data_IF_596180068844
#
_entry.id   IF_596180068844
#
_cell.length_a   1.000
_cell.length_b   1.000
_cell.length_c   1.000
_cell.angle_alpha   90.00
_cell.angle_beta   90.00
_cell.angle_gamma   90.00
#
_symmetry.space_group_name_H-M   'P 1'
#
loop_
_entity.id
_entity.type
_entity.pdbx_description
1 polymer ?
#
# COMPACT_ATOMS: atom_id res chain seq x y z
N UNK A 1 -19.51 -17.70 -29.70
CA UNK A 1 -18.66 -16.31 -29.83
C UNK A 1 -19.52 -15.52 -28.55
N UNK A 2 -19.08 -16.10 -26.90
CA UNK A 2 -19.89 -14.72 -25.97
C UNK A 2 -18.94 -13.76 -26.06
N UNK A 3 -18.61 -12.59 -26.09
CA UNK A 3 -18.33 -11.57 -26.06
C UNK A 3 -19.40 -10.88 -24.59
N UNK A 4 -19.02 -11.41 -23.46
CA UNK A 4 -19.72 -10.93 -22.44
C UNK A 4 -18.57 -9.36 -22.19
N UNK A 5 -19.18 -8.59 -22.57
CA UNK A 5 -18.06 -7.67 -22.22
C UNK A 5 -17.62 -7.54 -20.52
N UNK A 6 -16.31 -7.65 -20.25
CA UNK A 6 -15.61 -8.01 -18.66
C UNK A 6 -15.96 -6.39 -18.40
N UNK A 7 -17.08 -6.16 -17.48
CA UNK A 7 -16.95 -5.12 -16.67
C UNK A 7 -15.95 -5.40 -15.50
N UNK A 8 -15.08 -4.38 -15.35
CA UNK A 8 -14.21 -4.56 -14.33
C UNK A 8 -15.55 -3.78 -13.12
N UNK A 9 -15.00 -4.43 -12.36
CA UNK A 9 -15.59 -3.98 -10.72
C UNK A 9 -15.43 -2.86 -10.17
N UNK A 10 -16.57 -1.95 -10.03
CA UNK A 10 -16.54 -0.54 -9.13
C UNK A 10 -15.40 -0.87 -8.05
N UNK A 11 -14.62 0.09 -8.35
CA UNK A 11 -13.74 0.37 -7.12
C UNK A 11 -13.79 1.48 -5.80
N UNK A 12 -14.32 1.29 -4.59
CA UNK A 12 -14.54 2.12 -3.60
C UNK A 12 -13.63 2.64 -2.69
N UNK A 13 -13.12 3.44 -2.67
CA UNK A 13 -12.06 4.43 -1.84
C UNK A 13 -12.84 5.36 -0.57
N UNK A 14 -12.26 5.56 0.16
CA UNK A 14 -12.57 6.50 1.10
C UNK A 14 -11.96 7.76 0.37
N UNK A 15 -12.74 9.30 0.48
CA UNK A 15 -12.57 10.35 -0.47
C UNK A 15 -10.93 11.19 -0.36
N UNK A 16 -11.42 11.01 1.14
CA UNK A 16 -10.23 12.52 1.93
C UNK A 16 -9.26 11.50 1.72
N UNK A 17 -9.05 10.05 2.22
CA UNK A 17 -7.64 8.94 1.67
C UNK A 17 -7.30 10.07 0.56
N UNK A 18 -7.93 9.72 -0.39
CA UNK A 18 -6.97 9.70 -1.79
C UNK A 18 -6.78 11.44 -1.72
N UNK A 19 -7.65 12.16 -1.61
CA UNK A 19 -7.37 13.74 -1.76
C UNK A 19 -5.74 13.87 -0.68
N UNK A 20 -5.87 13.62 0.46
CA UNK A 20 -4.45 13.84 1.19
C UNK A 20 -3.28 12.97 0.88
N UNK A 21 -3.77 11.79 0.15
CA UNK A 21 -2.75 11.51 -0.64
C UNK A 21 -2.21 11.93 -2.02
N UNK A 22 -2.74 12.63 -2.68
CA UNK A 22 -2.43 13.54 -3.56
C UNK A 22 -2.24 14.79 -3.61
N UNK A 23 -2.29 15.27 -2.11
CA UNK A 23 -1.51 16.81 -1.35
C UNK A 23 0.04 16.04 -0.91
N UNK A 24 0.21 15.23 -0.49
CA UNK A 24 1.26 14.69 -0.06
C UNK A 24 2.46 15.01 -0.69
N UNK A 25 3.53 15.80 -0.75
CA UNK A 25 4.65 15.75 -1.20
C UNK A 25 4.74 14.12 -1.75
N UNK A 26 5.57 14.00 -2.79
CA UNK A 26 5.89 13.29 -3.53
C UNK A 26 7.51 12.73 -3.52
N UNK A 27 8.04 12.04 -3.45
CA UNK A 27 7.53 10.37 -3.26
C UNK A 27 6.36 9.97 -2.09
N UNK A 28 5.66 9.42 -2.08
CA UNK A 28 4.66 9.09 -0.92
C UNK A 28 3.67 7.52 -1.32
N UNK A 29 3.43 6.93 -0.06
CA UNK A 29 3.02 5.67 0.56
C UNK A 29 1.86 6.08 1.20
N UNK A 30 0.64 5.73 1.04
CA UNK A 30 -0.35 5.21 2.01
C UNK A 30 -1.41 3.88 2.25
N UNK A 31 -1.35 3.42 3.44
CA UNK A 31 -1.88 2.10 3.42
C UNK A 31 -3.51 2.22 4.06
N UNK A 32 -4.64 1.85 3.35
CA UNK A 32 -5.95 1.83 3.51
C UNK A 32 -6.92 0.73 3.18
N UNK A 33 -8.25 0.93 3.20
CA UNK A 33 -8.48 -0.13 2.71
C UNK A 33 -9.01 0.43 1.17
N UNK A 34 -9.99 -0.56 -0.03
CA UNK A 34 -10.91 -0.43 -0.95
C UNK A 34 -11.89 -1.22 -1.01
N UNK A 35 -12.80 -0.37 -1.57
CA UNK A 35 -14.43 -1.47 -1.21
C UNK A 35 -14.21 -2.49 -2.85
N UNK A 36 -14.55 -3.77 -3.08
CA UNK A 36 -15.15 -4.23 -4.14
C UNK A 36 -17.07 -4.94 -3.75
N UNK A 37 -17.37 -5.05 -4.67
CA UNK A 37 -18.95 -6.03 -4.29
C UNK A 37 -18.80 -5.94 -2.99
N UNK A 38 -19.14 -4.60 -2.10
CA UNK A 38 -19.59 -4.21 -0.86
C UNK A 38 -18.67 -5.21 0.37
N UNK A 39 -16.85 -5.58 -0.22
CA UNK A 39 -16.28 -6.42 0.47
C UNK A 39 -15.05 -5.15 0.60
N UNK A 40 -14.69 -5.12 1.91
CA UNK A 40 -13.56 -4.53 2.39
C UNK A 40 -12.00 -5.22 2.05
N UNK A 41 -10.98 -4.88 0.88
CA UNK A 41 -9.70 -5.80 1.25
C UNK A 41 -8.51 -4.55 1.34
N UNK A 42 -7.26 -4.79 2.14
CA UNK A 42 -6.54 -3.88 2.06
C UNK A 42 -5.82 -3.20 1.15
N UNK A 43 -5.51 -2.16 1.06
CA UNK A 43 -4.73 -1.56 0.02
C UNK A 43 -3.89 -0.84 0.45
N UNK A 44 -2.24 -0.79 -0.50
CA UNK A 44 -1.33 -0.26 -0.28
C UNK A 44 -1.08 0.76 -1.97
N UNK A 45 -1.33 2.20 -1.24
CA UNK A 45 -1.59 2.91 -2.55
C UNK A 45 -0.26 4.19 -2.43
N UNK A 46 0.05 4.11 -3.52
CA UNK A 46 1.92 4.31 -3.63
C UNK A 46 1.54 5.91 -4.73
N UNK A 47 2.01 7.10 -4.65
CA UNK A 47 2.14 8.19 -5.02
C UNK A 47 3.82 8.27 -5.63
N UNK A 48 4.13 7.46 -6.47
CA UNK A 48 5.69 8.16 -7.00
C UNK A 48 6.02 9.27 -7.61
N UNK A 49 7.00 9.72 -7.56
CA UNK A 49 8.28 11.26 -7.80
C UNK A 49 7.44 11.78 -9.33
N UNK A 50 7.23 12.26 -9.45
CA UNK A 50 7.32 13.54 -10.86
C UNK A 50 7.82 12.99 -12.14
N UNK A 51 8.95 12.35 -12.27
CA UNK A 51 9.42 11.45 -13.30
C UNK A 51 8.78 9.92 -13.75
N UNK A 52 8.33 9.45 -12.76
CA UNK A 52 7.66 7.99 -13.19
C UNK A 52 6.93 7.97 -14.55
N UNK A 53 7.38 7.35 -15.57
CA UNK A 53 6.99 7.09 -16.73
C UNK A 53 5.33 6.91 -16.68
N UNK A 54 5.11 7.83 -17.68
CA UNK A 54 3.05 7.68 -18.16
C UNK A 54 2.87 6.21 -17.97
N UNK A 55 3.09 5.56 -17.90
CA UNK A 55 2.62 4.00 -17.36
C UNK A 55 3.58 3.36 -16.55
N UNK A 56 2.67 2.55 -16.29
CA UNK A 56 2.94 1.32 -15.65
C UNK A 56 3.70 0.31 -16.12
N UNK A 57 4.83 0.00 -16.47
CA UNK A 57 5.47 -0.19 -17.32
C UNK A 57 4.64 -1.64 -17.56
N UNK A 58 4.72 -2.20 -18.77
CA UNK A 58 4.08 -3.33 -19.84
C UNK A 58 4.79 -4.69 -18.61
N UNK A 59 5.51 -4.34 -18.31
CA UNK A 59 6.69 -5.38 -17.38
C UNK A 59 6.26 -5.62 -15.75
N UNK A 60 5.18 -4.55 -15.57
CA UNK A 60 4.41 -4.77 -14.10
C UNK A 60 5.20 -4.49 -12.97
N UNK A 61 5.00 -4.54 -11.50
CA UNK A 61 6.24 -4.47 -10.73
C UNK A 61 6.03 -5.83 -9.84
N UNK A 62 6.70 -5.91 -8.77
CA UNK A 62 6.50 -6.94 -7.64
C UNK A 62 6.87 -6.29 -6.55
N UNK A 63 5.72 -6.83 -5.67
CA UNK A 63 5.70 -6.17 -4.70
C UNK A 63 6.66 -7.25 -3.10
N UNK A 64 7.41 -6.87 -2.86
CA UNK A 64 8.47 -7.22 -1.16
C UNK A 64 7.50 -6.76 0.07
N UNK A 65 7.91 -7.32 0.90
CA UNK A 65 7.50 -7.10 2.12
C UNK A 65 8.33 -7.73 3.16
N UNK A 66 8.55 -7.43 4.11
CA UNK A 66 9.59 -7.93 5.34
C UNK A 66 8.82 -6.76 6.93
N UNK A 67 9.32 -7.89 7.86
CA UNK A 67 9.54 -7.28 9.36
C UNK A 67 10.78 -6.67 9.69
N UNK A 68 11.17 -5.41 9.44
CA UNK A 68 12.52 -4.76 10.09
C UNK A 68 12.19 -4.38 12.26
N UNK A 69 13.18 -4.80 12.31
CA UNK A 69 13.41 -4.06 13.99
C UNK A 69 14.18 -5.12 14.93
N UNK A 70 13.92 -5.28 15.92
CA UNK A 70 14.46 -6.39 17.10
C UNK A 70 13.37 -7.09 17.87
N UNK A 71 13.85 -7.63 18.80
CA UNK A 71 13.02 -8.54 20.03
C UNK A 71 11.86 -6.99 20.66
N UNK A 72 12.38 -5.78 20.47
CA UNK A 72 11.83 -4.64 21.23
C UNK A 72 11.28 -3.95 20.61
N UNK A 73 11.30 -4.17 19.07
CA UNK A 73 10.24 -3.02 18.25
C UNK A 73 10.34 -3.66 16.60
N UNK A 74 9.29 -3.32 16.17
CA UNK A 74 9.06 -3.83 15.04
C UNK A 74 8.29 -2.32 13.74
N UNK A 75 8.75 -2.83 12.41
CA UNK A 75 8.69 -2.08 11.46
C UNK A 75 8.32 -2.69 10.11
N UNK A 76 7.04 -2.64 9.50
CA UNK A 76 6.53 -3.26 8.61
C UNK A 76 7.28 -2.79 7.12
N UNK A 77 7.60 -3.60 6.57
CA UNK A 77 8.68 -2.61 5.35
C UNK A 77 7.92 -3.11 4.02
N UNK A 78 7.53 -2.39 3.44
CA UNK A 78 6.91 -2.86 1.78
C UNK A 78 8.07 -2.10 0.53
N UNK A 79 8.25 -3.31 -0.25
CA UNK A 79 9.10 -2.46 -1.55
C UNK A 79 8.38 -3.09 -2.54
N UNK A 80 8.15 -1.81 -3.26
CA UNK A 80 7.61 -1.73 -4.97
C UNK A 80 8.29 -1.66 -5.94
N UNK A 81 8.86 -2.45 -6.68
CA UNK A 81 9.67 -2.48 -7.40
C UNK A 81 9.24 -2.69 -9.10
N UNK A 82 9.18 -1.29 -9.17
CA UNK A 82 8.98 -1.20 -10.60
C UNK A 82 9.85 -1.45 -11.79
N UNK A 83 9.79 -2.52 -12.52
CA UNK A 83 10.87 -3.20 -13.71
C UNK A 83 11.06 -2.03 -14.53
N UNK A 84 12.26 -1.77 -14.45
CA UNK A 84 12.89 -0.37 -15.40
C UNK A 84 13.27 0.64 -15.19
N UNK A 85 12.09 1.23 -13.85
CA UNK A 85 11.85 2.47 -13.15
C UNK A 85 12.66 2.85 -11.95
N UNK A 86 12.62 2.16 -10.59
CA UNK A 86 12.86 2.32 -9.50
C UNK A 86 12.37 1.54 -8.60
N UNK A 87 12.76 1.28 -7.39
CA UNK A 87 12.35 0.71 -5.92
C UNK A 87 12.01 1.77 -5.19
N UNK A 88 10.81 1.41 -5.06
CA UNK A 88 10.17 2.50 -3.62
C UNK A 88 9.72 1.85 -2.55
N UNK A 89 11.00 1.94 -0.98
CA UNK A 89 10.43 1.49 0.07
C UNK A 89 9.27 2.39 1.16
N UNK A 90 8.66 1.79 1.70
CA UNK A 90 8.00 2.28 2.70
C UNK A 90 8.07 1.59 3.92
N UNK A 91 8.23 1.84 5.29
CA UNK A 91 8.45 1.67 6.65
C UNK A 91 6.89 2.33 7.40
N UNK A 92 6.34 1.56 8.15
CA UNK A 92 5.21 1.75 8.46
C UNK A 92 5.05 1.25 9.83
N UNK A 93 4.58 2.15 10.80
CA UNK A 93 4.53 1.61 11.80
C UNK A 93 3.53 0.67 12.32
N UNK A 94 3.67 -0.60 13.11
CA UNK A 94 2.70 -1.44 13.27
C UNK A 94 2.15 -1.53 14.58
N UNK A 95 2.42 -0.40 15.45
CA UNK A 95 1.95 -0.02 16.67
C UNK A 95 0.54 1.01 16.13
N UNK A 96 0.09 1.71 14.58
CA UNK A 96 -0.58 2.07 14.48
C UNK A 96 -1.63 1.12 14.23
N UNK A 97 -3.04 1.29 14.59
CA UNK A 97 -4.09 0.80 14.17
C UNK A 97 -4.60 0.39 13.21
N UNK A 98 -4.38 1.34 12.05
CA UNK A 98 -4.72 1.49 11.01
C UNK A 98 -3.96 0.37 10.06
N UNK A 99 -2.35 0.25 10.33
CA UNK A 99 -1.58 -0.93 9.66
C UNK A 99 -2.14 -2.37 10.35
N UNK A 100 -2.49 -2.56 11.55
CA UNK A 100 -3.16 -3.96 11.61
C UNK A 100 -4.41 -3.87 11.06
N UNK A 101 -5.21 -3.07 10.91
CA UNK A 101 -6.66 -3.60 10.24
C UNK A 101 -5.91 -3.98 8.69
N UNK A 102 -5.42 -2.77 8.14
CA UNK A 102 -4.94 -3.18 6.50
C UNK A 102 -4.09 -4.52 6.20
N UNK A 103 -3.43 -4.54 7.57
CA UNK A 103 -2.06 -5.80 7.55
C UNK A 103 -3.24 -7.10 7.35
N UNK A 104 -4.06 -6.97 8.57
CA UNK A 104 -5.20 -8.09 8.88
C UNK A 104 -5.79 -8.62 8.11
N UNK A 105 -6.49 -7.56 7.14
CA UNK A 105 -7.34 -7.38 5.63
C UNK A 105 -6.66 -8.05 4.75
N UNK A 106 -5.42 -7.80 4.24
CA UNK A 106 -4.68 -8.25 3.11
C UNK A 106 -4.49 -9.58 3.60
N UNK A 107 -4.36 -10.14 4.87
CA UNK A 107 -4.43 -11.40 5.18
C UNK A 107 -5.19 -12.76 5.21
N UNK A 108 -6.64 -12.32 5.74
CA UNK A 108 -7.89 -12.72 6.01
C UNK A 108 -8.22 -12.55 4.61
N UNK A 109 -8.23 -11.69 3.30
CA UNK A 109 -8.83 -12.36 2.13
C UNK A 109 -7.77 -12.78 1.17
N UNK A 110 -6.69 -12.82 1.50
CA UNK A 110 -6.06 -13.29 0.81
C UNK A 110 -5.14 -12.84 -0.60
N UNK A 111 -6.16 -11.61 -0.46
CA UNK A 111 -5.78 -11.04 -2.09
C UNK A 111 -5.91 -9.06 -1.44
N UNK A 112 -5.26 -8.14 -2.04
CA UNK A 112 -5.54 -7.06 -1.93
C UNK A 112 -5.50 -5.96 -3.27
N UNK A 113 -4.93 -4.83 -2.86
CA UNK A 113 -4.96 -3.82 -3.94
C UNK A 113 -4.08 -3.02 -3.83
N UNK A 114 -3.14 -2.94 -4.88
CA UNK A 114 -2.29 -1.63 -4.93
C UNK A 114 -2.82 -0.61 -6.22
N UNK A 115 -2.53 0.53 -5.49
CA UNK A 115 -2.93 1.97 -6.65
C UNK A 115 -2.16 2.37 -6.71
N UNK A 116 -1.31 3.05 -8.23
CA UNK A 116 -0.64 4.01 -8.40
C UNK A 116 -1.29 4.89 -8.60
N UNK A 117 -0.92 6.29 -8.57
CA UNK A 117 -1.19 7.86 -8.95
C UNK A 117 -0.21 8.08 -9.39
N UNK A 118 -0.44 8.64 -10.72
CA UNK A 118 0.57 8.65 -11.54
C UNK A 118 0.56 10.27 -11.24
N UNK A 119 2.16 10.66 -11.79
CA UNK A 119 1.82 12.65 -11.71
C UNK A 119 0.96 13.31 -12.36
N UNK A 120 0.43 12.86 -13.23
CA UNK A 120 -1.23 13.13 -13.91
C UNK A 120 -2.54 12.89 -13.38
N UNK A 121 -1.97 12.70 -12.27
CA UNK A 121 -3.11 11.93 -11.18
C UNK A 121 -4.15 10.97 -11.94
N UNK A 122 -3.88 10.62 -13.01
CA UNK A 122 -4.12 8.85 -13.75
C UNK A 122 -3.83 7.74 -12.65
N UNK A 123 -5.15 6.84 -12.31
CA UNK A 123 -4.40 6.01 -11.35
C UNK A 123 -4.82 4.97 -12.58
N UNK A 124 -3.78 3.55 -11.89
CA UNK A 124 -4.05 2.67 -12.55
C UNK A 124 -3.77 1.24 -11.02
N UNK A 125 -4.42 0.70 -10.78
CA UNK A 125 -5.37 -0.68 -10.28
C UNK A 125 -4.73 -1.55 -10.15
N UNK A 126 -3.75 -2.63 -9.13
CA UNK A 126 -3.73 -3.97 -9.27
C UNK A 126 -4.55 -4.52 -8.26
N UNK A 127 -4.68 -5.95 -9.12
CA UNK A 127 -5.11 -6.83 -7.75
C UNK A 127 -4.25 -7.54 -7.47
N UNK A 128 -3.67 -7.90 -6.49
CA UNK A 128 -2.51 -8.88 -6.29
C UNK A 128 -3.06 -9.84 -4.99
N UNK A 129 -2.18 -10.99 -4.69
CA UNK A 129 -2.54 -12.36 -4.32
C UNK A 129 -3.50 -13.16 -4.79
N UNK A 130 -4.26 -14.17 -4.51
CA UNK A 130 -5.48 -15.22 -5.06
C UNK A 130 -4.46 -16.64 -5.12
N UNK A 131 -2.93 -16.68 -5.40
CA UNK A 131 -2.84 -17.74 -6.17
C UNK A 131 -1.24 -18.22 -5.43
N UNK A 132 -0.98 -17.47 -5.00
CA UNK A 132 0.36 -16.99 -4.37
C UNK A 132 0.77 -17.15 -2.85
N UNK A 133 1.51 -17.85 -2.18
CA UNK A 133 1.92 -17.57 -1.12
C UNK A 133 2.72 -15.95 -0.91
N UNK A 134 2.06 -15.08 -1.13
CA UNK A 134 3.23 -13.64 -1.33
C UNK A 134 2.87 -13.36 0.16
N UNK A 135 2.16 -13.40 0.70
CA UNK A 135 1.98 -13.16 2.11
C UNK A 135 2.46 -13.92 3.21
N UNK A 136 3.21 -15.29 2.63
CA UNK A 136 4.13 -16.04 3.71
C UNK A 136 4.75 -15.44 5.05
N UNK A 137 5.98 -13.79 4.64
CA UNK A 137 6.54 -13.39 5.48
C UNK A 137 5.56 -12.36 6.47
N UNK A 138 3.96 -11.69 5.77
CA UNK A 138 3.45 -11.05 6.93
C UNK A 138 2.55 -11.66 7.76
N UNK A 139 2.06 -12.74 7.20
CA UNK A 139 1.53 -14.36 8.21
C UNK A 139 2.27 -14.60 9.20
N UNK A 140 3.22 -15.01 9.00
CA UNK A 140 4.35 -15.52 10.14
C UNK A 140 4.43 -14.19 10.84
N UNK A 141 4.78 -13.24 10.91
CA UNK A 141 4.87 -12.41 11.58
C UNK A 141 3.72 -11.35 12.00
N UNK A 142 2.79 -11.94 11.60
CA UNK A 142 1.35 -11.16 12.05
C UNK A 142 0.97 -11.15 13.77
N UNK A 143 1.57 -12.34 14.20
CA UNK A 143 1.50 -11.76 15.84
C UNK A 143 1.99 -10.96 16.42
N UNK A 144 3.23 -10.82 15.63
CA UNK A 144 4.36 -9.59 16.21
C UNK A 144 3.58 -7.90 15.72
N UNK A 145 3.11 -8.23 14.27
CA UNK A 145 2.46 -6.67 14.32
C UNK A 145 1.27 -6.40 15.04
N UNK A 146 0.22 -7.44 15.49
CA UNK A 146 -0.86 -7.11 15.95
C UNK A 146 -0.48 -7.00 17.70
N UNK A 147 0.47 -7.12 18.12
CA UNK A 147 0.83 -6.85 19.54
C UNK A 147 2.27 -5.66 19.31
N UNK A 148 2.47 -5.36 18.43
CA UNK A 148 3.77 -4.20 18.56
C UNK A 148 3.23 -3.20 19.39
N UNK A 149 4.29 -2.40 20.16
CA UNK A 149 4.08 -1.36 21.34
C UNK A 149 5.30 -0.72 20.75
N UNK A 150 5.60 -0.56 19.37
CA UNK A 150 6.89 0.65 18.89
C UNK A 150 6.87 1.89 18.98
N UNK A 151 7.51 2.69 19.65
CA UNK A 151 6.79 3.71 19.91
C UNK A 151 7.49 4.71 18.49
N UNK A 152 7.11 6.22 18.90
CA UNK A 152 7.62 6.83 17.53
C UNK A 152 9.13 7.03 17.52
N UNK A 153 9.25 7.36 18.71
CA UNK A 153 10.91 7.08 18.64
C UNK A 153 11.62 6.40 18.16
N UNK A 154 11.27 4.52 18.43
CA UNK A 154 12.03 3.42 17.40
C UNK A 154 11.71 3.88 16.02
N UNK A 155 10.25 4.15 15.57
CA UNK A 155 9.82 4.51 14.45
C UNK A 155 10.87 5.25 13.58
N UNK A 156 10.75 6.33 14.25
CA UNK A 156 12.29 7.33 13.46
C UNK A 156 13.49 7.33 13.22
N UNK A 157 13.69 6.42 14.30
CA UNK A 157 15.45 6.16 14.44
C UNK A 157 15.51 4.80 13.34
N UNK A 158 14.47 3.84 13.16
CA UNK A 158 14.55 3.09 12.09
C UNK A 158 14.36 3.35 10.95
N UNK A 159 13.81 4.68 10.53
CA UNK A 159 13.46 5.21 9.30
C UNK A 159 14.87 5.97 8.87
N UNK A 160 15.77 6.73 10.02
CA UNK A 160 17.03 7.57 9.67
C UNK A 160 17.94 6.35 9.11
N UNK A 161 17.67 4.82 10.06
CA UNK A 161 18.56 3.67 9.69
C UNK A 161 18.75 3.23 8.30
N UNK A 162 17.26 2.79 7.59
CA UNK A 162 16.83 2.88 6.60
C UNK A 162 17.42 3.66 5.13
N UNK A 163 17.05 4.86 5.31
CA UNK A 163 17.35 6.06 4.46
C UNK A 163 18.62 5.59 4.59
N UNK A 164 19.84 5.74 5.65
CA UNK A 164 21.01 5.66 5.22
C UNK A 164 21.61 4.39 4.23
N UNK A 165 21.16 3.14 4.22
CA UNK A 165 21.34 1.82 3.57
C UNK A 165 20.06 0.99 3.01
N UNK A 166 19.19 1.51 1.95
CA UNK A 166 18.01 0.40 2.02
C UNK A 166 18.48 -0.93 1.36
N UNK A 167 17.59 -1.28 1.75
CA UNK A 167 17.65 -2.61 1.47
C UNK A 167 15.73 -3.12 0.98
N UNK A 168 15.81 -3.57 0.04
CA UNK A 168 16.52 -3.64 -1.14
C UNK A 168 17.02 -1.66 -1.62
N UNK A 169 17.92 -1.82 -2.39
CA UNK A 169 18.26 -0.65 -2.72
C UNK A 169 17.09 0.71 -3.54
N UNK A 170 16.82 1.49 -3.07
CA UNK A 170 15.97 2.69 -3.91
C UNK A 170 15.30 3.84 -2.99
N UNK A 171 14.32 4.23 -3.14
CA UNK A 171 13.51 5.49 -2.88
C UNK A 171 13.14 5.18 -2.13
N UNK A 172 12.72 5.50 -0.38
CA UNK A 172 12.13 5.66 0.74
C UNK A 172 11.60 6.59 0.52
N UNK A 173 10.47 5.96 0.49
CA UNK A 173 8.72 7.12 0.59
C UNK A 173 8.25 7.88 2.05
N UNK A 174 7.38 8.85 1.98
CA UNK A 174 7.15 9.33 2.53
C UNK A 174 5.91 8.45 3.06
N UNK A 175 5.69 7.87 4.18
CA UNK A 175 4.50 7.28 4.74
C UNK A 175 3.27 8.09 5.16
N UNK A 176 2.43 8.74 4.40
CA UNK A 176 1.25 9.22 4.29
C UNK A 176 0.10 8.88 5.07
N UNK A 177 -0.86 9.80 5.31
CA UNK A 177 -2.35 9.45 5.62
C UNK A 177 -2.34 8.43 6.48
N UNK A 178 -1.42 8.69 7.93
CA UNK A 178 -0.82 8.21 8.93
C UNK A 178 -1.71 8.15 10.30
N UNK A 179 -2.81 9.41 10.10
CA UNK A 179 -2.87 9.65 11.39
C UNK A 179 -4.69 10.20 11.89
N UNK A 180 -5.49 10.03 10.72
CA UNK A 180 -7.12 9.58 10.71
C UNK A 180 -7.12 8.12 10.18
N UNK A 181 -7.91 7.68 11.34
CA UNK A 181 -8.96 6.19 11.53
C UNK A 181 -10.04 6.53 10.76
N UNK A 182 -10.80 7.58 10.55
CA UNK A 182 -11.86 7.81 9.21
C UNK A 182 -11.25 7.16 8.10
N UNK A 183 -10.20 7.19 7.52
CA UNK A 183 -9.81 6.56 6.15
C UNK A 183 -10.03 5.41 6.18
N UNK A 184 -10.39 4.44 7.05
CA UNK A 184 -11.20 3.34 6.91
C UNK A 184 -12.56 3.08 6.88
N UNK A 185 -13.18 4.20 7.02
CA UNK A 185 -14.57 4.28 6.58
C UNK A 185 -14.88 4.46 5.44
N UNK A 186 -15.52 3.64 4.79
CA UNK A 186 -15.92 3.94 3.27
C UNK A 186 -17.78 4.12 3.47
N UNK A 187 -18.34 4.22 4.77
CA UNK A 187 -19.85 4.15 4.41
C UNK A 187 -20.08 6.02 3.41
N UNK A 188 -19.28 6.87 4.36
CA UNK A 188 -19.99 8.44 4.32
C UNK A 188 -19.33 8.76 2.78
N UNK A 189 -17.88 8.77 3.24
CA UNK A 189 -16.83 9.60 2.38
C UNK A 189 -16.57 8.88 1.06
N UNK A 190 -17.53 8.29 0.18
CA UNK A 190 -16.92 7.46 -1.09
C UNK A 190 -16.61 8.06 -1.81
N UNK A 191 -15.70 7.50 -2.62
CA UNK A 191 -15.11 8.26 -4.42
C UNK A 191 -15.14 6.67 -4.76
N UNK A 192 -15.66 6.45 -5.99
CA UNK A 192 -15.62 5.56 -7.07
C UNK A 192 -14.76 5.73 -8.10
N UNK A 193 -13.85 4.59 -8.41
CA UNK A 193 -13.13 4.44 -9.53
C UNK A 193 -14.07 3.48 -10.46
N UNK A 194 -14.65 4.00 -11.59
CA UNK A 194 -14.99 2.99 -13.13
C UNK A 194 -13.70 2.46 -13.72
N UNK A 195 -12.96 1.54 -13.64
CA UNK A 195 -11.95 0.58 -14.13
C UNK A 195 -12.24 0.39 -15.44
N UNK A 196 -11.13 0.90 -16.74
CA UNK A 196 -11.53 0.22 -17.96
C UNK A 196 -9.87 -0.25 -18.26
N UNK A 197 -9.98 -1.78 -18.96
CA UNK A 197 -8.91 -2.19 -19.41
C UNK A 197 -8.27 -1.52 -20.04
N UNK A 198 -7.08 -0.76 -20.32
CA UNK A 198 -6.24 -0.79 -21.46
C UNK A 198 -5.36 -2.24 -21.49
#
# INVERSE_FOLDING_TARGET
MNNASLFLPRLTLNRQFVYDLIETEVPACALGVIEVHEHQFGLLAIRPSDNFPDGTSSEGFELGHSLLGTADYEVVHFAFNFHGVDTYNVLVNPCNPLIKTVVSNMIQRGHYFILVIRPDNGVTVFRAGGDSDDLAGLKENLPRILTSSTTAAQYENAVTRFQKRPYPPGVLVTWACRDDPAYLDISNDRLDLNPSSR
#
